data_IF_534769244989
#
_entry.id   IF_534769244989
#
_cell.length_a   1.000
_cell.length_b   1.000
_cell.length_c   1.000
_cell.angle_alpha   90.00
_cell.angle_beta   90.00
_cell.angle_gamma   90.00
#
_symmetry.space_group_name_H-M   'P 1'
#
loop_
_entity.id
_entity.type
_entity.pdbx_description
1 polymer ?
#
# COMPACT_ATOMS: atom_id res chain seq x y z
N UNK A 1 40.97 -23.59 -27.67
CA UNK A 1 39.40 -24.40 -27.44
C UNK A 1 38.96 -24.03 -26.40
N UNK A 2 39.68 -23.45 -25.19
CA UNK A 2 38.78 -22.45 -24.07
C UNK A 2 37.97 -21.70 -24.72
N UNK A 3 39.03 -20.33 -25.57
CA UNK A 3 38.23 -18.99 -25.93
C UNK A 3 36.86 -19.31 -26.65
N UNK A 4 36.68 -20.00 -27.42
CA UNK A 4 35.25 -20.46 -28.28
C UNK A 4 34.52 -20.50 -27.30
N UNK A 5 33.76 -21.48 -26.30
CA UNK A 5 33.09 -22.21 -25.53
C UNK A 5 32.95 -20.94 -24.46
N UNK A 6 33.61 -20.61 -24.00
CA UNK A 6 33.74 -18.93 -23.13
C UNK A 6 33.19 -17.41 -23.67
N UNK A 7 32.99 -17.31 -25.21
CA UNK A 7 32.67 -16.47 -26.01
C UNK A 7 30.83 -17.39 -25.98
N UNK A 8 30.90 -18.50 -26.78
CA UNK A 8 29.39 -19.22 -26.91
C UNK A 8 28.71 -18.98 -25.40
N UNK A 9 29.05 -19.31 -24.63
CA UNK A 9 28.06 -19.03 -23.22
C UNK A 9 28.21 -17.58 -23.16
N UNK A 10 28.96 -16.76 -22.88
CA UNK A 10 28.63 -15.11 -22.99
C UNK A 10 26.97 -14.68 -23.64
N UNK A 11 27.24 -15.20 -24.78
CA UNK A 11 26.43 -14.49 -26.07
C UNK A 11 24.99 -15.43 -25.62
N UNK A 12 25.05 -16.75 -24.95
CA UNK A 12 23.89 -17.39 -24.79
C UNK A 12 23.16 -16.66 -23.48
N UNK A 13 23.85 -16.51 -22.58
CA UNK A 13 23.48 -15.51 -21.65
C UNK A 13 22.70 -14.15 -21.37
N UNK A 14 23.56 -13.38 -22.79
CA UNK A 14 23.29 -11.80 -23.22
C UNK A 14 21.87 -11.96 -23.45
N UNK A 15 21.73 -13.16 -24.81
CA UNK A 15 20.14 -13.49 -24.91
C UNK A 15 19.11 -13.77 -24.58
N UNK A 16 19.18 -14.44 -23.51
CA UNK A 16 18.44 -14.79 -22.12
C UNK A 16 18.19 -13.77 -21.67
N UNK A 17 19.43 -12.98 -20.76
CA UNK A 17 18.83 -11.58 -20.28
C UNK A 17 17.90 -10.70 -21.16
N UNK A 18 18.32 -10.42 -22.50
CA UNK A 18 17.43 -9.66 -23.16
C UNK A 18 16.05 -10.21 -23.37
N UNK A 19 15.94 -11.35 -23.44
CA UNK A 19 14.33 -11.90 -23.60
C UNK A 19 13.81 -11.75 -22.51
N UNK A 20 14.72 -12.29 -21.37
CA UNK A 20 13.91 -11.80 -20.09
C UNK A 20 13.47 -10.09 -19.91
N UNK A 21 14.50 -9.53 -20.20
CA UNK A 21 13.44 -7.90 -20.21
C UNK A 21 12.89 -7.55 -20.87
N UNK A 22 12.92 -8.35 -22.00
CA UNK A 22 11.69 -7.82 -23.05
C UNK A 22 10.61 -8.28 -22.48
N UNK A 23 9.98 -9.19 -22.05
CA UNK A 23 8.65 -9.89 -21.36
C UNK A 23 7.67 -9.37 -20.07
N UNK A 24 9.25 -8.07 -19.70
CA UNK A 24 8.72 -7.63 -18.52
C UNK A 24 7.71 -6.13 -18.15
N UNK A 25 7.86 -6.02 -20.06
CA UNK A 25 7.08 -3.89 -20.44
C UNK A 25 6.20 -4.19 -20.80
N UNK A 26 5.62 -5.53 -20.83
CA UNK A 26 4.07 -5.38 -21.67
C UNK A 26 3.30 -5.53 -20.70
N UNK A 27 2.22 -4.68 -20.69
CA UNK A 27 0.57 -4.34 -20.14
C UNK A 27 0.02 -3.57 -19.27
N UNK A 28 0.81 -2.57 -18.73
CA UNK A 28 -0.37 -1.80 -17.98
C UNK A 28 -0.90 -0.58 -18.85
N UNK A 29 -1.86 -1.23 -19.58
CA UNK A 29 -2.64 -0.46 -20.44
C UNK A 29 -3.69 -1.51 -20.36
N UNK A 30 -4.09 -1.85 -19.26
CA UNK A 30 -5.70 -2.17 -19.15
C UNK A 30 -6.88 -1.27 -18.95
N UNK A 31 -7.40 -0.84 -19.69
CA UNK A 31 -8.65 -0.08 -19.72
C UNK A 31 -9.39 -0.20 -18.57
N UNK A 32 -9.23 0.29 -17.75
CA UNK A 32 -10.36 0.33 -16.18
C UNK A 32 -11.48 0.68 -16.95
N UNK A 33 -12.25 0.57 -16.80
CA UNK A 33 -14.10 0.41 -16.87
C UNK A 33 -14.27 1.34 -15.87
N UNK A 34 -15.10 2.83 -16.11
CA UNK A 34 -15.15 3.56 -15.16
C UNK A 34 -16.01 3.22 -14.48
N UNK A 35 -15.99 2.84 -13.34
CA UNK A 35 -16.10 2.49 -11.79
C UNK A 35 -17.38 3.21 -11.71
N UNK A 36 -18.85 2.92 -11.58
CA UNK A 36 -19.75 3.92 -11.05
C UNK A 36 -19.13 4.59 -9.85
N UNK A 37 -18.91 6.32 -10.08
CA UNK A 37 -18.84 6.86 -8.41
C UNK A 37 -19.97 6.86 -7.88
N UNK A 38 -19.38 6.40 -6.90
CA UNK A 38 -20.88 6.77 -5.47
C UNK A 38 -20.89 8.04 -5.04
N UNK A 39 -22.18 9.07 -4.83
CA UNK A 39 -22.66 9.77 -4.77
C UNK A 39 -21.40 10.25 -3.49
N UNK A 40 -21.62 11.51 -3.53
CA UNK A 40 -20.60 12.72 -1.99
C UNK A 40 -21.32 11.81 -0.64
N UNK A 41 -20.25 12.06 0.09
CA UNK A 41 -20.37 11.86 1.44
C UNK A 41 -21.61 12.19 2.15
N UNK A 42 -22.15 13.91 1.76
CA UNK A 42 -22.65 14.25 2.55
C UNK A 42 -24.52 14.09 2.04
N UNK A 43 -24.41 13.21 0.62
CA UNK A 43 -25.71 12.58 0.11
C UNK A 43 -25.64 11.13 0.98
N UNK A 44 -24.54 10.31 0.80
CA UNK A 44 -24.35 9.15 1.09
C UNK A 44 -25.12 8.90 2.82
N UNK A 45 -24.84 9.90 3.80
CA UNK A 45 -25.22 9.77 4.42
C UNK A 45 -26.19 11.02 5.67
N UNK A 46 -26.78 10.94 4.63
CA UNK A 46 -28.32 12.16 4.88
C UNK A 46 -28.88 11.75 5.42
N UNK A 47 -29.49 10.79 5.56
CA UNK A 47 -30.28 9.86 6.43
C UNK A 47 -30.21 10.18 7.88
N UNK A 48 -31.71 10.02 8.78
CA UNK A 48 -31.34 9.72 10.48
C UNK A 48 -30.60 8.80 10.61
N UNK A 49 -29.86 9.19 11.46
CA UNK A 49 -28.27 9.24 11.99
C UNK A 49 -28.31 7.51 12.29
N UNK A 50 -27.77 6.73 12.51
CA UNK A 50 -27.89 5.62 12.45
C UNK A 50 -27.94 5.25 14.30
N UNK A 51 -28.51 4.21 14.82
CA UNK A 51 -28.58 4.23 16.40
C UNK A 51 -26.98 3.98 16.94
N UNK A 52 -25.57 3.74 15.90
CA UNK A 52 -24.57 3.33 16.50
C UNK A 52 -23.69 4.75 16.86
N UNK A 53 -23.04 4.85 18.06
CA UNK A 53 -21.88 5.90 17.95
C UNK A 53 -21.03 5.66 17.48
N UNK A 54 -20.31 6.98 16.33
CA UNK A 54 -18.90 6.10 16.19
C UNK A 54 -17.86 6.36 17.54
N UNK A 55 -17.14 5.33 17.97
CA UNK A 55 -16.14 4.90 18.85
C UNK A 55 -14.87 5.03 18.21
N UNK A 56 -14.22 6.21 19.05
CA UNK A 56 -12.30 6.65 17.79
C UNK A 56 -11.93 4.86 18.03
N UNK A 57 -11.65 4.29 19.45
CA UNK A 57 -10.85 3.38 18.93
C UNK A 57 -11.16 1.81 17.99
N UNK A 58 -12.80 1.99 18.05
CA UNK A 58 -13.30 0.69 17.68
C UNK A 58 -13.43 1.24 15.95
N UNK A 59 -13.30 2.30 15.57
CA UNK A 59 -13.75 2.60 14.47
C UNK A 59 -12.74 3.19 13.50
N UNK A 60 -12.11 4.03 14.37
CA UNK A 60 -10.71 5.29 13.56
C UNK A 60 -9.46 4.83 13.84
N UNK A 61 -9.19 3.93 14.79
CA UNK A 61 -7.47 3.52 14.98
C UNK A 61 -7.23 2.63 14.17
N UNK A 62 -8.34 1.54 13.56
CA UNK A 62 -7.79 0.39 12.89
C UNK A 62 -7.49 1.17 11.31
N UNK A 63 -8.79 2.36 10.91
CA UNK A 63 -7.84 2.75 9.86
C UNK A 63 -7.09 3.48 9.95
N UNK A 64 -6.37 3.99 10.58
CA UNK A 64 -5.10 4.62 10.96
C UNK A 64 -3.41 3.86 10.84
N UNK A 65 -4.04 2.22 11.43
CA UNK A 65 -3.32 1.22 11.67
C UNK A 65 -2.86 0.90 10.00
N UNK A 66 -3.98 0.52 9.15
CA UNK A 66 -4.41 0.07 7.97
C UNK A 66 -3.49 1.46 6.87
N UNK A 67 -4.22 2.74 7.43
CA UNK A 67 -2.96 3.49 6.35
C UNK A 67 -0.92 3.71 6.70
N UNK A 68 -0.72 2.72 7.58
CA UNK A 68 0.42 2.91 8.51
C UNK A 68 0.88 4.43 9.16
N UNK A 69 -0.19 4.88 9.65
CA UNK A 69 0.01 6.15 10.46
C UNK A 69 0.83 5.83 12.01
N UNK A 70 0.67 4.19 12.54
CA UNK A 70 0.61 4.04 13.50
C UNK A 70 2.43 3.30 13.53
N UNK A 71 3.00 3.74 12.19
CA UNK A 71 4.49 3.40 12.22
C UNK A 71 5.55 3.49 13.09
N UNK A 72 6.50 3.13 13.53
CA UNK A 72 7.63 3.77 14.33
C UNK A 72 8.25 5.14 13.79
N UNK A 73 8.13 5.19 12.78
CA UNK A 73 8.82 6.30 12.07
C UNK A 73 8.00 7.95 12.21
N UNK A 74 6.63 7.57 12.61
CA UNK A 74 6.08 8.90 12.75
C UNK A 74 4.93 8.85 14.01
N UNK A 75 3.99 8.56 14.01
CA UNK A 75 2.77 8.77 15.16
C UNK A 75 2.88 7.34 16.00
N UNK A 76 3.79 6.09 15.61
CA UNK A 76 3.91 5.01 16.42
C UNK A 76 5.40 4.78 17.17
N UNK A 77 6.02 6.14 17.07
CA UNK A 77 7.03 6.57 17.72
C UNK A 77 6.96 6.44 19.40
N UNK A 78 8.16 6.55 20.30
CA UNK A 78 7.70 7.13 21.38
C UNK A 78 7.08 8.68 21.55
N UNK A 79 7.58 9.17 20.86
CA UNK A 79 7.51 10.82 20.92
C UNK A 79 6.49 11.10 20.12
N UNK A 80 5.93 10.05 19.01
CA UNK A 80 5.24 10.51 18.41
C UNK A 80 5.66 11.85 17.08
N UNK A 81 4.44 12.42 16.16
CA UNK A 81 4.58 13.58 15.81
C UNK A 81 3.48 14.06 15.80
N UNK A 82 4.11 15.83 16.01
CA UNK A 82 2.82 17.07 15.57
C UNK A 82 2.13 16.72 17.28
N UNK A 83 2.89 15.80 18.42
CA UNK A 83 2.06 16.36 19.24
C UNK A 83 0.71 15.04 19.58
N UNK A 84 0.48 14.23 18.24
CA UNK A 84 0.05 12.95 18.18
C UNK A 84 0.42 11.75 18.01
N UNK A 85 0.21 10.77 19.28
CA UNK A 85 0.90 9.68 19.55
C UNK A 85 -0.36 8.23 19.08
N UNK A 86 0.08 7.42 18.57
CA UNK A 86 -0.33 6.43 18.19
C UNK A 86 0.24 5.41 19.19
N UNK A 87 -0.24 4.25 19.09
CA UNK A 87 0.46 2.58 19.67
C UNK A 87 1.06 2.31 18.43
N UNK A 88 2.34 1.82 18.36
CA UNK A 88 2.80 1.02 17.58
C UNK A 88 2.23 0.15 17.05
N UNK A 89 1.75 -0.87 18.18
CA UNK A 89 0.91 -2.32 17.46
C UNK A 89 -0.58 -1.63 17.76
N UNK A 90 -1.03 -0.93 17.28
CA UNK A 90 -2.36 -0.11 16.51
C UNK A 90 -3.38 0.14 17.77
N UNK A 91 -3.13 -1.03 18.93
CA UNK A 91 -3.87 -1.15 19.72
C UNK A 91 -2.95 -0.84 21.21
N UNK A 92 -3.90 -0.80 22.06
CA UNK A 92 -2.80 0.00 23.74
C UNK A 92 -3.27 1.20 23.77
N UNK A 93 -3.90 1.65 24.79
CA UNK A 93 -4.72 2.87 25.31
C UNK A 93 -3.95 3.44 26.26
N UNK A 94 -3.47 3.28 27.30
CA UNK A 94 -2.75 3.13 28.18
C UNK A 94 -1.89 4.28 28.13
N UNK A 95 -2.28 5.45 28.75
CA UNK A 95 -1.50 6.38 28.51
C UNK A 95 -0.73 7.25 29.85
#
# INVERSE_FOLDING_TARGET
QGQVEAMTRNLLSAIVVVGLVATANANNNAKVAPSKVSPPVPERFAGESTDEVPDFQRHVVPLLGKLGCSGRACHGSFQGRGGFRLSLFGYDFKF
#
